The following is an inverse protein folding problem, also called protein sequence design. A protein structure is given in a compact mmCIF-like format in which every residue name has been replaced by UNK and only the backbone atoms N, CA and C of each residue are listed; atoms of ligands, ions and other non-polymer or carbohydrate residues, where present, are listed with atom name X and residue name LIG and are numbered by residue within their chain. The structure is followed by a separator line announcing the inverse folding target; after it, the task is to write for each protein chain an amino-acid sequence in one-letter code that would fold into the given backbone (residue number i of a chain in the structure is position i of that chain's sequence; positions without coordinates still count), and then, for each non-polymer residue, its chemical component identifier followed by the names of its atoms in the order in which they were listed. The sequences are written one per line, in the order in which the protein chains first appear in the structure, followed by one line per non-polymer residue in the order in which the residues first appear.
data_IF_744077865485
#
_entry.id   IF_744077865485
#
_cell.length_a   1.000
_cell.length_b   1.000
_cell.length_c   1.000
_cell.angle_alpha   90.00
_cell.angle_beta   90.00
_cell.angle_gamma   90.00
#
_symmetry.space_group_name_H-M   'P 1'
#
loop_
_entity.id
_entity.type
_entity.pdbx_description
1 polymer ?
#
# COMPACT_ATOMS: atom_id res chain seq x y z
N UNK A 1 11.65 -16.69 -13.26
CA UNK A 1 11.18 -15.36 -12.50
C UNK A 1 11.27 -14.03 -12.85
N UNK A 2 10.97 -13.43 -13.01
CA UNK A 2 11.20 -11.26 -13.84
C UNK A 2 11.35 -10.60 -12.84
N UNK A 3 12.97 -9.68 -12.70
CA UNK A 3 13.29 -9.47 -11.66
C UNK A 3 12.34 -7.16 -12.38
N UNK A 4 11.36 -6.94 -11.76
CA UNK A 4 10.93 -5.55 -11.76
C UNK A 4 11.90 -4.91 -11.05
N UNK A 5 12.30 -3.97 -11.71
CA UNK A 5 13.04 -3.11 -11.15
C UNK A 5 12.34 -1.98 -10.34
N UNK A 6 11.15 -1.40 -11.43
CA UNK A 6 10.08 0.12 -10.73
C UNK A 6 8.96 -0.44 -11.14
N UNK A 7 7.99 -0.60 -10.12
CA UNK A 7 6.27 -0.36 -10.78
C UNK A 7 6.00 0.93 -10.11
N UNK A 8 5.27 1.54 -11.37
CA UNK A 8 4.36 2.80 -10.63
C UNK A 8 2.87 2.13 -10.51
N UNK A 9 2.02 2.25 -9.66
CA UNK A 9 0.65 2.17 -9.28
C UNK A 9 -0.17 2.95 -9.19
N UNK A 10 -1.46 3.33 -10.22
CA UNK A 10 -2.35 4.39 -9.88
C UNK A 10 -3.86 3.87 -9.41
N UNK A 11 -4.35 3.94 -8.61
CA UNK A 11 -5.80 3.84 -8.15
C UNK A 11 -6.05 4.91 -7.85
N UNK A 12 -7.17 5.19 -8.77
CA UNK A 12 -8.19 6.23 -8.45
C UNK A 12 -9.74 5.94 -7.96
N UNK A 13 -10.32 6.60 -6.77
CA UNK A 13 -11.44 6.65 -6.66
C UNK A 13 -12.63 6.72 -7.48
N UNK A 14 -13.88 5.79 -8.06
CA UNK A 14 -14.10 5.41 -8.93
C UNK A 14 -13.73 4.69 -10.21
N UNK A 15 -12.64 4.26 -10.16
CA UNK A 15 -12.38 3.30 -11.26
C UNK A 15 -12.93 2.21 -10.81
N UNK A 16 -13.28 1.04 -12.19
CA UNK A 16 -13.63 -0.26 -11.54
C UNK A 16 -12.08 -1.08 -11.94
N UNK A 17 -12.23 -1.86 -10.61
CA UNK A 17 -11.06 -2.89 -10.85
C UNK A 17 -11.88 -4.21 -11.19
N UNK A 18 -10.97 -5.66 -11.12
CA UNK A 18 -11.61 -6.70 -10.95
C UNK A 18 -10.93 -7.51 -9.66
N UNK A 19 -11.85 -8.06 -8.90
CA UNK A 19 -11.44 -9.33 -7.57
C UNK A 19 -11.86 -10.16 -7.75
N UNK A 20 -11.35 -11.23 -7.03
CA UNK A 20 -11.50 -12.72 -7.08
C UNK A 20 -11.22 -13.34 -8.69
N UNK A 21 -12.55 -14.17 -8.54
CA UNK A 21 -12.82 -14.63 -10.19
C UNK A 21 -13.79 -13.65 -10.88
N UNK A 22 -13.21 -12.87 -11.78
CA UNK A 22 -13.50 -11.40 -12.10
C UNK A 22 -14.66 -10.92 -11.96
N UNK A 23 -14.74 -10.59 -10.09
CA UNK A 23 -15.73 -10.10 -10.42
C UNK A 23 -15.31 -8.63 -10.51
N UNK A 24 -16.30 -7.75 -11.10
CA UNK A 24 -16.12 -6.11 -10.49
C UNK A 24 -16.38 -5.12 -9.66
N UNK A 25 -15.97 -4.30 -8.64
CA UNK A 25 -15.70 -3.40 -8.23
C UNK A 25 -15.46 -2.28 -8.01
N UNK A 26 -15.84 -1.31 -8.14
CA UNK A 26 -15.76 0.07 -8.02
C UNK A 26 -15.22 0.43 -6.83
N UNK A 27 -13.85 1.07 -6.80
CA UNK A 27 -12.72 2.02 -5.52
C UNK A 27 -14.73 2.67 -5.28
N UNK A 28 -14.49 2.79 -3.90
CA UNK A 28 -15.03 3.94 -2.94
C UNK A 28 -14.35 4.77 -1.88
N UNK A 29 -12.96 4.36 -1.56
CA UNK A 29 -11.77 5.03 -0.97
C UNK A 29 -10.66 4.61 -0.88
N UNK A 30 -9.46 4.99 -1.15
CA UNK A 30 -8.04 4.97 -0.68
C UNK A 30 -7.25 5.29 0.77
N UNK A 31 -7.12 4.51 1.55
CA UNK A 31 -6.37 4.73 2.85
C UNK A 31 -5.15 4.26 2.92
N UNK A 32 -4.09 5.43 3.52
CA UNK A 32 -3.13 4.83 4.07
C UNK A 32 -2.75 4.79 5.73
N UNK A 33 -2.31 3.57 6.46
CA UNK A 33 -2.39 3.51 7.59
C UNK A 33 -0.77 3.58 7.84
N UNK A 34 -0.55 4.72 8.57
CA UNK A 34 0.91 5.11 8.69
C UNK A 34 1.62 4.15 9.75
N UNK A 35 0.47 4.10 10.79
CA UNK A 35 1.30 2.66 12.02
C UNK A 35 1.87 1.08 11.13
N UNK A 36 1.27 0.96 10.19
CA UNK A 36 1.67 -0.39 9.66
C UNK A 36 2.05 -0.30 8.33
N UNK A 37 1.97 1.08 7.73
CA UNK A 37 2.42 1.14 6.32
C UNK A 37 1.77 0.67 5.43
N UNK A 38 0.63 0.12 5.73
CA UNK A 38 -0.64 -0.30 4.69
C UNK A 38 -1.80 1.00 3.80
N UNK A 39 -1.55 0.39 2.44
CA UNK A 39 -2.77 1.23 1.86
C UNK A 39 -3.75 -0.10 1.49
N UNK A 40 -4.56 1.14 2.05
CA UNK A 40 -5.83 -0.34 1.41
C UNK A 40 -6.84 0.72 0.35
N UNK A 41 -7.78 -0.29 -0.39
CA UNK A 41 -8.56 0.11 -1.36
C UNK A 41 -9.97 -0.28 -0.59
N UNK A 42 -11.30 0.52 -0.07
CA UNK A 42 -12.21 0.16 0.11
C UNK A 42 -12.97 0.32 -1.64
N UNK A 43 -13.79 -1.08 -1.84
CA UNK A 43 -14.26 -1.16 -2.90
C UNK A 43 -16.02 -1.21 -2.36
N UNK A 44 -17.07 -1.75 -3.89
CA UNK A 44 -18.32 -1.87 -3.03
C UNK A 44 -18.39 -3.61 -2.78
N UNK A 45 -17.09 -4.39 -3.30
CA UNK A 45 -17.32 -5.38 -2.87
C UNK A 45 -16.75 -5.95 -1.57
N UNK A 46 -16.02 -4.83 -0.67
CA UNK A 46 -15.26 -4.66 0.72
C UNK A 46 -13.96 -4.43 0.37
N UNK A 47 -12.96 -3.79 1.97
CA UNK A 47 -11.96 -3.31 1.68
C UNK A 47 -10.98 -4.11 1.02
N UNK A 48 -9.87 -4.44 0.42
CA UNK A 48 -8.70 -5.21 -0.24
C UNK A 48 -7.15 -4.28 0.26
N UNK A 49 -6.41 -5.11 0.32
CA UNK A 49 -4.90 -4.71 0.82
C UNK A 49 -4.20 -4.57 -0.66
N UNK A 50 -3.60 -3.52 -0.50
CA UNK A 50 -3.12 -3.04 -2.10
C UNK A 50 -1.39 -3.57 -2.13
N UNK A 51 -1.06 -2.66 -1.10
CA UNK A 51 0.61 -2.80 -1.08
C UNK A 51 0.92 -2.86 0.58
N UNK A 52 1.80 -2.91 0.91
CA UNK A 52 2.59 -2.69 2.14
C UNK A 52 3.95 -2.27 2.15
N UNK A 53 4.33 -1.02 2.93
CA UNK A 53 5.50 -0.56 2.67
C UNK A 53 5.77 0.71 4.26
N UNK A 54 6.92 0.67 4.73
CA UNK A 54 7.03 2.02 4.94
C UNK A 54 7.32 3.00 4.63
N UNK A 55 7.52 4.76 4.87
CA UNK A 55 7.99 5.62 4.47
C UNK A 55 9.19 5.67 5.24
N UNK A 56 10.88 5.99 4.73
CA UNK A 56 11.49 6.44 5.65
C UNK A 56 11.46 7.20 5.85
N UNK A 57 11.15 7.55 7.57
CA UNK A 57 11.62 8.65 8.13
C UNK A 57 13.07 8.63 7.81
N UNK A 58 13.43 10.13 8.53
CA UNK A 58 14.20 10.77 8.16
C UNK A 58 15.12 10.70 9.50
N UNK A 59 14.36 10.30 10.34
CA UNK A 59 14.65 9.86 11.67
C UNK A 59 15.28 8.47 12.01
N UNK A 60 15.26 7.74 10.94
CA UNK A 60 15.55 6.18 10.83
C UNK A 60 16.59 6.45 10.56
N UNK A 61 17.79 7.49 10.19
CA UNK A 61 18.78 7.12 9.82
C UNK A 61 19.80 7.65 11.12
N UNK A 62 19.89 6.43 11.80
CA UNK A 62 21.01 6.47 12.60
C UNK A 62 22.60 5.50 12.11
N UNK A 63 23.36 6.35 12.78
CA UNK A 63 24.52 5.55 12.22
C UNK A 63 24.98 4.20 12.19
N UNK A 64 24.04 4.05 13.74
CA UNK A 64 24.42 3.05 14.34
C UNK A 64 22.74 2.54 14.56
N UNK A 65 22.41 1.48 13.90
CA UNK A 65 21.20 0.72 14.10
C UNK A 65 20.80 0.24 15.62
N UNK A 66 21.94 -0.06 16.96
CA UNK A 66 21.46 0.42 17.64
C UNK A 66 21.24 1.61 18.68
N UNK A 67 21.68 2.71 18.50
CA UNK A 67 20.96 3.75 19.35
C UNK A 67 19.55 3.79 19.07
N UNK A 68 19.05 3.39 18.55
CA UNK A 68 17.21 3.14 18.46
C UNK A 68 16.80 2.81 19.75
N UNK A 69 17.38 2.12 20.62
CA UNK A 69 17.12 1.20 21.96
C UNK A 69 18.04 2.27 23.41
N UNK A 70 18.82 3.23 23.14
CA UNK A 70 19.54 4.04 24.04
C UNK A 70 18.20 4.82 24.32
#
# INVERSE_FOLDING_TARGET
MAHIKQLNLNLQVGQEILIGKHERAKITKIEYFDKSGDISVNTTKGPRKVLTFRLCNERDSYENPADKYR
#
